data_IF_483707971228
#
_entry.id   IF_483707971228
#
_cell.length_a   1.000
_cell.length_b   1.000
_cell.length_c   1.000
_cell.angle_alpha   90.00
_cell.angle_beta   90.00
_cell.angle_gamma   90.00
#
_symmetry.space_group_name_H-M   'P 1'
#
loop_
_entity.id
_entity.type
_entity.pdbx_description
1 polymer ?
#
# COMPACT_ATOMS: atom_id res chain seq x y z
N UNK A 1 89.59 -46.04 -5.04
CA UNK A 1 88.95 -45.56 -6.83
C UNK A 1 87.28 -45.29 -6.60
N UNK A 2 87.20 -43.84 -6.55
CA UNK A 2 85.58 -43.22 -6.34
C UNK A 2 85.50 -42.57 -5.32
N UNK A 3 85.18 -40.86 -4.99
CA UNK A 3 85.04 -40.06 -4.23
C UNK A 3 83.20 -39.97 -5.05
N UNK A 4 82.52 -39.35 -3.63
CA UNK A 4 81.21 -39.04 -3.42
C UNK A 4 80.49 -38.10 -5.14
N UNK A 5 79.56 -38.27 -5.40
CA UNK A 5 78.50 -37.26 -5.09
C UNK A 5 76.91 -36.97 -4.58
N UNK A 6 76.57 -36.03 -3.98
CA UNK A 6 74.58 -36.45 -3.65
C UNK A 6 74.50 -35.06 -4.83
N UNK A 7 73.02 -35.06 -5.11
CA UNK A 7 71.81 -34.43 -5.34
C UNK A 7 71.36 -33.22 -4.98
N UNK A 8 70.86 -32.33 -5.95
CA UNK A 8 70.74 -31.12 -5.61
C UNK A 8 69.27 -30.56 -5.23
N UNK A 9 68.98 -29.37 -4.27
CA UNK A 9 68.11 -29.23 -3.22
C UNK A 9 66.84 -28.66 -4.79
N UNK A 10 65.90 -29.03 -4.35
CA UNK A 10 64.56 -28.52 -5.42
C UNK A 10 64.17 -27.55 -4.21
N UNK A 11 64.10 -25.88 -4.79
CA UNK A 11 63.19 -25.03 -4.08
C UNK A 11 61.64 -25.03 -4.38
N UNK A 12 60.99 -24.89 -3.20
CA UNK A 12 59.42 -24.86 -3.67
C UNK A 12 59.02 -23.50 -3.47
N UNK A 13 58.08 -23.34 -4.41
CA UNK A 13 57.62 -21.37 -4.66
C UNK A 13 56.88 -21.35 -3.42
N UNK A 14 57.45 -20.39 -2.43
CA UNK A 14 56.77 -19.79 -1.43
C UNK A 14 56.18 -18.58 -1.93
N UNK A 15 56.69 -17.95 -3.06
CA UNK A 15 57.03 -16.92 -3.25
C UNK A 15 55.26 -16.23 -3.91
N UNK A 16 54.98 -17.01 -4.46
CA UNK A 16 53.53 -16.69 -5.87
C UNK A 16 52.63 -16.26 -4.97
N UNK A 17 52.39 -17.66 -4.03
CA UNK A 17 51.43 -17.52 -2.57
C UNK A 17 51.21 -16.04 -2.07
N UNK A 18 52.21 -15.65 -1.34
CA UNK A 18 52.45 -14.49 -0.81
C UNK A 18 51.93 -13.28 -1.81
N UNK A 19 52.38 -13.37 -2.91
CA UNK A 19 52.03 -12.72 -3.68
C UNK A 19 49.96 -12.06 -3.86
N UNK A 20 49.59 -13.17 -3.89
CA UNK A 20 47.97 -13.10 -3.84
C UNK A 20 47.55 -12.41 -2.69
N UNK A 21 47.85 -13.13 -1.54
CA UNK A 21 47.37 -12.21 -0.06
C UNK A 21 47.96 -10.82 -0.19
N UNK A 22 48.66 -10.46 -0.39
CA UNK A 22 49.05 -8.71 -0.41
C UNK A 22 48.25 -7.99 -1.78
N UNK A 23 47.19 -8.60 -2.66
CA UNK A 23 46.41 -7.96 -3.64
C UNK A 23 45.51 -8.20 -2.66
N UNK A 24 44.79 -9.31 -2.53
CA UNK A 24 43.58 -9.21 -1.18
C UNK A 24 44.13 -8.23 0.11
N UNK A 25 44.81 -7.75 0.58
CA UNK A 25 45.57 -6.71 1.85
C UNK A 25 44.98 -5.23 0.98
N UNK A 26 45.27 -5.39 -0.23
CA UNK A 26 45.31 -4.21 -1.45
C UNK A 26 43.63 -3.20 -1.32
N UNK A 27 43.11 -4.57 -1.70
CA UNK A 27 41.47 -4.30 -1.61
C UNK A 27 40.64 -4.00 -0.40
N UNK A 28 41.29 -4.65 0.54
CA UNK A 28 40.90 -4.60 2.00
C UNK A 28 40.92 -2.88 3.14
N UNK A 29 42.36 -2.79 2.65
CA UNK A 29 43.31 -1.39 3.54
C UNK A 29 42.37 0.30 2.66
N UNK A 30 41.95 -0.30 0.93
CA UNK A 30 41.59 0.84 0.59
C UNK A 30 40.30 1.45 0.90
N UNK A 31 39.29 0.70 2.49
CA UNK A 31 38.12 1.35 2.71
C UNK A 31 38.05 1.72 4.36
N UNK A 32 39.23 1.60 4.92
CA UNK A 32 39.00 2.00 6.17
C UNK A 32 40.21 2.90 6.69
N UNK A 33 40.74 4.18 6.32
CA UNK A 33 41.14 5.24 7.51
C UNK A 33 40.73 5.58 8.24
N UNK A 34 40.80 4.78 9.42
CA UNK A 34 40.36 5.22 10.84
C UNK A 34 39.14 4.51 11.46
N UNK A 35 40.14 3.31 12.78
CA UNK A 35 39.82 4.00 14.30
C UNK A 35 40.77 2.65 14.79
N UNK A 36 41.52 3.80 16.07
CA UNK A 36 42.27 3.27 17.38
C UNK A 36 42.53 1.69 17.78
N UNK A 37 43.62 1.27 18.11
CA UNK A 37 44.01 0.11 18.70
C UNK A 37 43.50 -0.59 19.52
N UNK A 38 42.91 -1.88 19.27
CA UNK A 38 42.47 -2.95 19.36
C UNK A 38 44.07 -3.94 19.86
N UNK A 39 44.00 -4.45 21.09
CA UNK A 39 45.41 -5.28 21.32
C UNK A 39 45.09 -6.42 21.16
N UNK A 40 46.04 -6.93 20.21
CA UNK A 40 45.76 -8.24 19.28
C UNK A 40 47.56 -9.24 19.68
N UNK A 41 47.08 -10.20 20.05
CA UNK A 41 48.93 -11.24 19.97
C UNK A 41 49.26 -11.32 18.93
N UNK A 42 49.21 -10.24 17.80
CA UNK A 42 50.03 -10.24 16.68
C UNK A 42 49.29 -10.73 15.49
N UNK A 43 49.46 -10.93 14.29
CA UNK A 43 48.94 -10.97 13.17
C UNK A 43 49.19 -12.25 13.11
N UNK A 44 48.49 -13.71 12.72
CA UNK A 44 48.89 -14.89 12.12
C UNK A 44 48.06 -15.51 11.46
N UNK A 45 48.99 -16.35 10.50
CA UNK A 45 47.76 -16.95 9.71
C UNK A 45 47.74 -18.71 10.45
N UNK A 46 46.50 -19.18 10.19
CA UNK A 46 46.43 -20.22 11.50
C UNK A 46 45.45 -21.21 9.86
N UNK A 47 45.70 -22.36 9.63
CA UNK A 47 45.74 -23.04 8.34
C UNK A 47 44.76 -24.59 9.05
N UNK A 48 43.52 -24.39 9.08
CA UNK A 48 43.00 -25.74 9.33
C UNK A 48 42.09 -26.56 8.38
N UNK A 49 42.25 -27.74 8.10
CA UNK A 49 42.00 -28.47 6.36
C UNK A 49 42.08 -27.38 5.30
N UNK A 50 41.30 -27.21 4.62
CA UNK A 50 40.87 -26.30 3.73
C UNK A 50 40.50 -24.45 4.13
N UNK A 51 40.43 -24.51 5.70
CA UNK A 51 39.94 -22.92 5.86
C UNK A 51 41.34 -22.34 6.35
N UNK A 52 41.83 -21.46 5.98
CA UNK A 52 42.99 -20.31 6.01
C UNK A 52 41.92 -19.11 6.53
N UNK A 53 42.36 -18.71 7.71
CA UNK A 53 43.13 -17.44 8.67
C UNK A 53 43.76 -16.29 8.47
N UNK A 54 43.93 -15.05 8.16
CA UNK A 54 45.12 -14.30 8.19
C UNK A 54 44.28 -13.39 8.74
N UNK A 55 44.94 -12.21 10.18
CA UNK A 55 44.65 -11.45 11.08
C UNK A 55 45.44 -11.53 12.19
N UNK A 56 44.64 -10.74 12.64
CA UNK A 56 44.59 -10.36 14.79
C UNK A 56 44.45 -11.45 15.00
N UNK A 57 44.97 -12.28 16.69
CA UNK A 57 43.85 -13.04 17.60
C UNK A 57 44.27 -12.55 18.81
N UNK A 58 43.31 -12.69 19.61
CA UNK A 58 43.00 -12.15 21.15
C UNK A 58 42.52 -13.65 22.12
N UNK A 59 43.71 -13.76 22.82
CA UNK A 59 43.19 -14.93 23.58
C UNK A 59 43.08 -16.54 22.74
N UNK A 60 44.07 -16.39 21.68
CA UNK A 60 43.63 -17.52 20.54
C UNK A 60 42.25 -17.79 19.54
N UNK A 61 41.80 -16.40 19.87
CA UNK A 61 40.66 -16.29 18.80
C UNK A 61 40.56 -15.29 17.71
N UNK A 62 40.17 -14.90 16.82
CA UNK A 62 40.03 -14.50 15.57
C UNK A 62 39.82 -12.75 16.43
N UNK A 63 40.44 -11.84 16.62
CA UNK A 63 39.88 -10.20 16.82
C UNK A 63 40.56 -9.38 16.00
N UNK A 64 40.08 -8.50 15.58
CA UNK A 64 40.61 -7.45 14.93
C UNK A 64 40.25 -7.67 13.66
N UNK A 65 41.00 -7.07 12.28
CA UNK A 65 40.60 -7.02 10.96
C UNK A 65 41.32 -8.56 10.32
N UNK A 66 40.75 -9.59 10.07
CA UNK A 66 41.15 -10.32 9.02
C UNK A 66 40.64 -11.39 7.79
N UNK A 67 40.95 -11.53 7.38
CA UNK A 67 40.74 -12.52 6.53
C UNK A 67 40.00 -14.34 6.27
N UNK A 68 39.49 -14.54 5.86
CA UNK A 68 38.80 -16.10 6.38
C UNK A 68 38.71 -17.01 4.99
N UNK A 69 39.36 -17.81 4.29
CA UNK A 69 39.68 -18.28 3.16
C UNK A 69 38.90 -19.88 3.09
N UNK A 70 38.42 -20.51 2.23
CA UNK A 70 38.28 -21.88 2.36
C UNK A 70 38.96 -21.77 0.80
N UNK A 71 39.61 -22.68 0.98
CA UNK A 71 40.27 -23.39 -0.64
C UNK A 71 40.89 -21.68 -1.05
N UNK A 72 40.23 -21.35 -2.11
CA UNK A 72 41.00 -20.47 -3.24
C UNK A 72 40.39 -19.42 -2.85
N UNK A 73 39.06 -19.61 -2.06
CA UNK A 73 38.07 -18.81 -2.03
C UNK A 73 37.86 -17.42 -0.87
N UNK A 74 37.93 -16.54 -0.91
CA UNK A 74 37.69 -15.51 0.44
C UNK A 74 36.40 -15.66 0.67
N UNK A 75 36.06 -16.01 1.56
CA UNK A 75 34.21 -16.20 2.45
C UNK A 75 34.06 -14.96 3.40
N UNK A 76 35.13 -14.49 4.12
CA UNK A 76 35.00 -12.96 4.41
C UNK A 76 36.13 -12.31 4.90
N UNK A 77 36.11 -11.19 5.15
CA UNK A 77 37.59 -9.67 5.25
C UNK A 77 36.49 -8.85 5.82
N UNK A 78 36.61 -8.27 6.97
CA UNK A 78 36.49 -7.59 8.00
C UNK A 78 36.89 -7.93 9.47
N UNK A 79 35.85 -6.88 10.40
CA UNK A 79 36.77 -7.07 11.70
C UNK A 79 35.83 -8.68 12.40
N UNK A 80 36.73 -8.62 13.17
CA UNK A 80 36.58 -9.91 14.45
C UNK A 80 36.52 -9.28 15.72
N UNK A 81 35.97 -10.24 16.52
CA UNK A 81 35.46 -10.03 17.74
C UNK A 81 35.18 -11.38 18.54
N UNK A 82 36.18 -12.13 19.50
CA UNK A 82 36.21 -13.42 20.11
C UNK A 82 35.63 -13.94 19.45
N UNK A 83 36.57 -14.58 17.62
CA UNK A 83 36.33 -15.63 17.46
C UNK A 83 35.05 -15.12 16.38
N UNK A 84 34.29 -14.53 16.81
CA UNK A 84 32.93 -13.76 15.51
C UNK A 84 33.32 -13.10 14.30
N UNK A 85 32.46 -12.66 13.62
CA UNK A 85 32.59 -11.90 12.64
C UNK A 85 31.58 -10.84 13.11
N UNK A 86 32.43 -9.11 13.14
CA UNK A 86 32.23 -8.40 13.71
C UNK A 86 31.92 -7.36 13.21
N UNK A 87 31.20 -6.13 13.24
CA UNK A 87 31.17 -4.76 12.37
C UNK A 87 30.92 -4.55 11.22
N UNK A 88 32.30 -4.15 10.15
CA UNK A 88 32.05 -3.96 8.62
C UNK A 88 32.81 -4.90 8.06
N UNK A 89 32.24 -5.67 7.21
CA UNK A 89 33.17 -6.57 6.31
C UNK A 89 32.50 -6.81 4.82
N UNK A 90 33.27 -7.46 4.24
CA UNK A 90 32.89 -8.06 3.23
C UNK A 90 32.86 -9.46 3.59
N UNK A 91 31.62 -10.08 3.41
CA UNK A 91 30.95 -11.76 2.92
C UNK A 91 30.54 -11.89 1.48
N UNK A 92 31.09 -13.01 1.39
CA UNK A 92 30.98 -13.87 -0.36
C UNK A 92 29.79 -15.20 0.50
N UNK A 93 28.20 -14.97 -0.27
CA UNK A 93 26.94 -16.26 -0.20
C UNK A 93 27.42 -17.47 -0.94
N UNK A 94 26.88 -18.44 -1.07
CA UNK A 94 27.13 -19.42 -1.71
C UNK A 94 27.24 -19.49 -3.21
N UNK A 95 26.52 -18.44 -4.05
CA UNK A 95 26.53 -18.38 -5.02
C UNK A 95 28.40 -17.42 -5.58
N UNK A 96 29.01 -16.84 -4.39
CA UNK A 96 29.94 -16.33 -4.25
C UNK A 96 29.67 -15.03 -4.79
N UNK A 97 28.63 -14.09 -4.48
CA UNK A 97 27.89 -12.72 -4.52
C UNK A 97 28.79 -12.08 -3.15
N UNK A 98 29.48 -11.19 -3.80
CA UNK A 98 30.24 -10.34 -2.32
C UNK A 98 28.90 -9.59 -1.75
N UNK A 99 29.31 -9.13 -0.45
CA UNK A 99 27.98 -8.34 0.06
C UNK A 99 28.74 -7.59 1.25
N UNK A 100 28.88 -6.24 1.07
CA UNK A 100 29.45 -5.70 2.03
C UNK A 100 28.58 -5.09 2.95
N UNK A 101 28.77 -5.49 4.36
CA UNK A 101 27.67 -5.31 5.14
C UNK A 101 28.51 -5.08 6.34
N UNK A 102 27.43 -4.97 7.34
CA UNK A 102 27.32 -4.56 9.31
C UNK A 102 27.60 -6.27 9.85
N UNK A 103 28.07 -6.81 10.44
CA UNK A 103 28.23 -7.84 11.37
C UNK A 103 27.92 -7.54 12.75
N UNK A 104 26.97 -8.83 13.58
CA UNK A 104 26.89 -8.42 14.45
C UNK A 104 26.78 -10.35 14.99
N UNK A 105 28.20 -10.71 15.89
CA UNK A 105 28.34 -12.28 16.47
C UNK A 105 27.97 -13.17 15.32
N UNK A 106 28.60 -13.09 14.10
CA UNK A 106 28.42 -13.89 12.94
C UNK A 106 27.07 -14.00 12.24
N UNK A 107 26.45 -12.68 12.60
CA UNK A 107 24.71 -12.64 12.05
C UNK A 107 24.93 -11.19 10.93
N UNK A 108 24.95 -11.55 10.06
CA UNK A 108 24.74 -10.37 8.81
C UNK A 108 23.51 -9.76 9.25
N UNK A 109 23.93 -8.35 9.61
CA UNK A 109 22.40 -7.43 9.93
C UNK A 109 21.82 -6.81 8.92
N UNK A 110 22.85 -5.44 8.08
CA UNK A 110 22.80 -5.32 6.82
C UNK A 110 24.02 -5.67 6.13
N UNK A 111 23.53 -5.14 4.87
CA UNK A 111 24.24 -5.15 3.69
C UNK A 111 23.78 -4.81 2.31
N UNK A 112 24.94 -4.64 1.47
CA UNK A 112 24.61 -3.95 0.25
C UNK A 112 25.31 -5.27 -0.48
N UNK A 113 24.50 -5.71 -1.33
CA UNK A 113 24.60 -6.77 -2.91
C UNK A 113 24.58 -6.18 -3.95
N UNK A 114 25.28 -7.04 -5.27
CA UNK A 114 25.14 -6.38 -6.95
C UNK A 114 25.08 -7.77 -6.89
N UNK A 115 23.97 -7.75 -8.44
CA UNK A 115 24.02 -8.85 -8.99
C UNK A 115 23.84 -8.56 -10.48
N UNK A 116 22.91 -9.72 -11.12
CA UNK A 116 22.46 -9.41 -12.79
C UNK A 116 21.53 -8.51 -12.65
N UNK A 117 20.29 -8.53 -11.85
CA UNK A 117 19.31 -8.26 -11.31
C UNK A 117 19.13 -6.75 -11.01
N UNK A 118 20.24 -6.56 -9.83
CA UNK A 118 20.17 -5.14 -9.62
C UNK A 118 21.10 -5.04 -8.68
N UNK A 119 21.20 -3.99 -7.71
CA UNK A 119 21.81 -3.84 -6.46
C UNK A 119 20.61 -3.60 -5.26
N UNK A 120 20.56 -4.52 -4.33
CA UNK A 120 20.17 -4.34 -3.13
C UNK A 120 20.85 -3.76 -1.61
N UNK A 121 20.60 -2.69 -1.33
CA UNK A 121 20.69 -2.37 0.16
C UNK A 121 19.74 -2.15 1.16
N UNK A 122 20.21 -2.85 2.60
CA UNK A 122 19.07 -3.09 3.46
C UNK A 122 19.36 -4.25 4.60
N UNK A 123 18.20 -4.38 5.44
CA UNK A 123 18.48 -5.87 6.44
C UNK A 123 18.84 -7.66 5.76
N UNK A 124 19.44 -7.92 6.39
CA UNK A 124 19.65 -9.38 5.36
C UNK A 124 19.22 -10.40 6.42
N UNK A 125 19.04 -11.60 6.14
CA UNK A 125 18.75 -12.76 7.04
C UNK A 125 20.41 -13.32 6.63
N UNK A 126 20.42 -14.48 7.82
CA UNK A 126 21.45 -15.30 8.05
C UNK A 126 22.34 -16.04 6.76
N UNK A 127 21.35 -15.91 5.89
CA UNK A 127 21.95 -16.74 4.67
C UNK A 127 22.08 -15.51 3.80
N UNK A 128 22.29 -14.23 3.57
CA UNK A 128 22.39 -12.45 2.84
C UNK A 128 21.63 -12.60 2.31
N UNK A 129 20.02 -13.17 2.39
CA UNK A 129 19.07 -12.59 1.68
C UNK A 129 18.56 -11.66 2.21
N UNK A 130 17.36 -10.59 1.30
CA UNK A 130 16.65 -9.72 1.67
C UNK A 130 15.84 -9.89 2.54
N UNK A 131 15.58 -9.54 3.90
CA UNK A 131 14.54 -9.80 5.29
C UNK A 131 14.66 -8.43 6.12
N UNK A 132 13.66 -7.66 6.02
CA UNK A 132 13.01 -6.57 6.97
C UNK A 132 12.73 -5.35 5.59
N UNK A 133 13.80 -4.69 5.96
CA UNK A 133 13.55 -3.01 5.43
C UNK A 133 14.95 -2.88 4.38
N UNK A 134 14.93 -2.65 3.21
CA UNK A 134 15.57 -2.25 2.49
C UNK A 134 15.35 -1.52 1.00
N UNK A 135 15.74 -1.00 0.04
CA UNK A 135 15.92 -0.39 -1.38
C UNK A 135 16.89 -1.49 -2.47
N UNK A 136 16.05 -1.91 -3.31
CA UNK A 136 16.61 -1.87 -4.57
C UNK A 136 16.02 -1.22 -5.87
N UNK A 137 17.11 -1.62 -6.42
CA UNK A 137 17.77 -0.37 -7.78
C UNK A 137 18.40 -1.06 -8.81
N UNK A 138 17.53 -1.24 -9.99
CA UNK A 138 18.04 -1.79 -11.35
C UNK A 138 17.38 -0.35 -12.45
N UNK A 139 17.99 -0.78 -13.82
CA UNK A 139 18.17 0.33 -14.73
C UNK A 139 15.83 0.31 -14.69
N UNK A 140 14.90 -0.21 -14.30
CA UNK A 140 13.78 -0.52 -14.92
C UNK A 140 12.94 -0.14 -13.21
N UNK A 141 13.58 -0.70 -12.33
CA UNK A 141 12.89 -0.18 -10.74
C UNK A 141 13.68 0.20 -9.97
N UNK A 142 13.07 0.98 -8.76
CA UNK A 142 13.69 1.22 -7.62
C UNK A 142 12.11 1.07 -6.60
N UNK A 143 12.65 0.15 -6.19
CA UNK A 143 11.90 -0.57 -4.72
C UNK A 143 12.36 -0.28 -3.32
N UNK A 144 11.82 0.29 -2.36
CA UNK A 144 12.02 0.73 -1.13
C UNK A 144 10.71 0.22 -0.38
N UNK A 145 11.47 -0.54 1.14
CA UNK A 145 10.10 -1.33 1.73
C UNK A 145 10.85 -2.29 2.08
N UNK A 146 9.38 -2.99 2.76
CA UNK A 146 9.79 -4.46 3.41
C UNK A 146 9.88 -5.74 2.29
N UNK A 147 11.14 -6.39 2.92
CA UNK A 147 11.30 -7.83 2.31
C UNK A 147 11.08 -8.93 3.47
N UNK A 148 10.88 -9.98 3.05
CA UNK A 148 10.82 -11.31 3.43
C UNK A 148 11.05 -12.24 2.77
N UNK A 149 12.36 -13.03 3.07
CA UNK A 149 12.85 -13.80 1.99
C UNK A 149 13.22 -13.86 1.31
N UNK A 150 13.45 -12.61 0.56
CA UNK A 150 14.41 -11.63 -0.52
C UNK A 150 13.40 -11.46 -1.62
N UNK A 151 11.76 -11.46 -0.96
CA UNK A 151 10.71 -10.93 -1.54
C UNK A 151 10.07 -9.63 -1.33
N UNK A 152 9.57 -8.58 -2.10
CA UNK A 152 9.01 -7.24 -1.75
C UNK A 152 7.50 -8.02 -0.75
N UNK A 153 7.55 -7.57 0.33
CA UNK A 153 6.71 -7.60 1.17
C UNK A 153 5.99 -6.77 1.89
N UNK A 154 4.74 -6.53 2.52
CA UNK A 154 4.77 -5.26 3.52
C UNK A 154 4.41 -4.14 2.95
N UNK A 155 4.59 -3.26 3.49
CA UNK A 155 4.47 -1.94 3.16
C UNK A 155 5.70 -1.25 2.62
N UNK A 156 5.57 -0.79 1.12
CA UNK A 156 6.61 -0.24 0.33
C UNK A 156 6.37 0.63 -0.57
N UNK A 157 7.05 1.26 -1.48
CA UNK A 157 7.03 2.39 -2.41
C UNK A 157 7.75 1.61 -3.66
N UNK A 158 7.16 1.40 -4.51
CA UNK A 158 7.86 1.29 -6.16
C UNK A 158 8.17 2.31 -7.36
N UNK A 159 8.97 2.46 -8.20
CA UNK A 159 8.87 3.30 -9.06
C UNK A 159 9.15 2.55 -9.97
N UNK A 160 8.57 2.29 -11.35
CA UNK A 160 8.70 1.28 -12.48
C UNK A 160 9.14 2.35 -13.77
N UNK A 161 9.47 2.34 -14.39
CA UNK A 161 9.97 2.67 -15.56
C UNK A 161 8.55 2.26 -16.50
N UNK A 162 7.91 3.57 -17.36
CA UNK A 162 6.67 3.54 -17.63
C UNK A 162 5.39 2.98 -16.84
N UNK A 163 5.30 3.15 -15.63
CA UNK A 163 4.22 2.77 -14.34
C UNK A 163 4.31 4.10 -13.42
N UNK A 164 2.91 4.04 -12.88
CA UNK A 164 2.37 4.90 -12.01
C UNK A 164 3.53 4.07 -10.93
N UNK A 165 3.92 5.62 -9.99
CA UNK A 165 4.47 5.20 -8.64
C UNK A 165 3.08 4.06 -7.99
N UNK A 166 3.71 3.51 -7.14
CA UNK A 166 2.98 2.20 -6.55
C UNK A 166 3.42 2.24 -4.88
N UNK A 167 2.00 2.85 -4.61
CA UNK A 167 2.75 2.78 -2.68
C UNK A 167 1.51 2.05 -2.10
N UNK A 168 1.79 1.80 -1.29
CA UNK A 168 1.80 0.27 -0.42
C UNK A 168 1.71 -1.05 -0.30
N UNK A 169 0.68 -1.94 0.02
CA UNK A 169 1.02 -3.26 0.67
C UNK A 169 1.73 -4.58 -0.75
N UNK A 170 2.61 -5.01 -0.14
CA UNK A 170 3.70 -6.06 -1.03
C UNK A 170 3.21 -7.55 -0.80
N UNK A 171 3.08 -8.68 -1.17
CA UNK A 171 2.89 -9.99 -1.06
C UNK A 171 3.73 -10.92 -1.90
N UNK A 172 4.54 -11.54 -1.87
CA UNK A 172 5.95 -12.34 -2.71
C UNK A 172 5.95 -11.34 -3.96
N UNK A 173 6.47 -9.93 -4.09
CA UNK A 173 6.37 -9.45 -5.10
C UNK A 173 5.35 -9.15 -5.69
N UNK A 174 3.90 -9.25 -5.48
CA UNK A 174 2.72 -8.81 -6.18
C UNK A 174 2.56 -7.57 -5.25
N UNK A 175 2.37 -6.45 -5.66
CA UNK A 175 1.75 -5.03 -5.10
C UNK A 175 0.05 -5.78 -5.31
N UNK A 176 -0.03 -5.19 -3.69
CA UNK A 176 -1.65 -5.35 -3.77
C UNK A 176 -2.57 -4.39 -3.60
N UNK A 177 -1.95 -2.92 -3.24
CA UNK A 177 -2.64 -1.44 -3.58
C UNK A 177 -2.22 -1.29 -1.99
N UNK A 178 -2.83 0.09 -1.85
CA UNK A 178 -2.69 1.33 -0.41
C UNK A 178 -3.44 0.34 0.30
N UNK A 179 -3.66 -0.01 1.57
CA UNK A 179 -4.28 0.04 2.71
C UNK A 179 -4.47 -0.10 3.67
N UNK A 180 -6.37 0.77 3.66
CA UNK A 180 -6.80 1.40 4.80
C UNK A 180 -6.66 0.69 6.43
N UNK A 181 -5.73 1.65 7.38
CA UNK A 181 -6.38 0.83 8.72
C UNK A 181 -7.82 1.96 9.00
N UNK A 182 -8.60 1.17 9.63
CA UNK A 182 -9.60 2.23 9.98
C UNK A 182 -9.28 2.71 11.14
N UNK A 183 -9.44 3.81 11.87
CA UNK A 183 -8.91 4.16 13.34
C UNK A 183 -10.20 5.84 13.45
N UNK A 184 -10.62 6.10 14.86
CA UNK A 184 -11.39 7.20 15.33
C UNK A 184 -11.05 8.45 14.17
N UNK A 185 -9.70 8.63 14.30
CA UNK A 185 -9.46 10.35 13.51
C UNK A 185 -9.81 10.04 11.88
N UNK A 186 -10.15 9.18 11.48
CA UNK A 186 -11.13 8.98 9.92
C UNK A 186 -12.45 9.81 9.81
N UNK A 187 -12.64 10.13 8.72
CA UNK A 187 -14.14 10.77 8.76
C UNK A 187 -14.87 9.69 8.02
N UNK A 188 -15.97 9.42 8.76
CA UNK A 188 -16.76 8.49 8.56
C UNK A 188 -18.37 9.11 8.26
N UNK A 189 -18.95 8.46 7.58
CA UNK A 189 -20.66 8.58 7.10
C UNK A 189 -21.20 7.66 6.88
N UNK A 190 -22.48 7.53 6.48
CA UNK A 190 -23.79 6.09 6.06
C UNK A 190 -23.99 6.82 4.90
N UNK A 191 -25.16 6.32 3.93
CA UNK A 191 -26.00 6.28 3.63
C UNK A 191 -26.79 5.21 3.95
N UNK A 192 -28.17 5.66 3.35
CA UNK A 192 -29.64 5.77 3.65
C UNK A 192 -30.79 5.72 2.87
N UNK A 193 -31.77 4.63 2.67
CA UNK A 193 -32.84 4.92 1.89
C UNK A 193 -34.19 4.30 2.72
N UNK A 194 -35.28 4.30 2.05
CA UNK A 194 -36.10 3.49 2.46
C UNK A 194 -36.07 2.21 3.58
N UNK A 195 -35.54 1.45 3.37
CA UNK A 195 -34.61 0.03 3.40
C UNK A 195 -34.51 0.10 5.38
N UNK A 196 -33.74 1.65 5.62
CA UNK A 196 -33.62 2.17 6.91
C UNK A 196 -35.04 1.84 8.01
N UNK A 197 -35.99 2.12 7.17
CA UNK A 197 -37.21 2.27 7.38
C UNK A 197 -37.89 1.02 7.61
N UNK A 198 -37.67 -0.25 6.39
CA UNK A 198 -38.83 -1.12 6.24
C UNK A 198 -37.67 -1.95 5.71
N UNK A 199 -38.36 -3.03 6.68
CA UNK A 199 -37.83 -4.59 6.47
C UNK A 199 -38.77 -5.99 6.60
N UNK A 200 -39.39 -5.87 5.36
CA UNK A 200 -40.59 -6.81 4.91
C UNK A 200 -41.68 -5.55 5.79
N UNK A 201 -42.60 -6.42 6.45
CA UNK A 201 -44.02 -5.53 7.07
C UNK A 201 -43.49 -4.86 8.53
N UNK A 202 -42.12 -5.04 8.90
CA UNK A 202 -42.08 -4.11 9.84
C UNK A 202 -41.31 -2.50 9.25
N UNK A 203 -41.71 -1.92 10.39
CA UNK A 203 -41.38 0.03 10.43
C UNK A 203 -40.42 0.23 11.39
N UNK A 204 -39.07 1.00 11.26
CA UNK A 204 -38.20 1.04 11.89
C UNK A 204 -37.90 2.97 11.71
N UNK A 205 -38.29 3.41 12.94
CA UNK A 205 -38.08 5.34 12.83
C UNK A 205 -36.44 4.98 13.03
N UNK A 206 -35.83 6.31 12.88
CA UNK A 206 -34.59 6.52 13.28
C UNK A 206 -34.30 7.36 14.34
N UNK A 207 -33.65 6.88 15.19
CA UNK A 207 -33.20 8.41 16.28
C UNK A 207 -31.61 8.64 16.01
N UNK A 208 -32.03 9.83 15.46
CA UNK A 208 -30.82 10.91 14.79
C UNK A 208 -30.27 11.81 16.04
N UNK A 209 -30.80 11.19 17.22
CA UNK A 209 -29.64 12.21 18.75
C UNK A 209 -28.89 10.39 18.91
N UNK A 210 -28.59 9.90 18.42
CA UNK A 210 -27.26 8.54 19.22
C UNK A 210 -26.43 8.83 18.28
N UNK A 211 -26.21 9.05 16.55
CA UNK A 211 -26.31 8.60 15.59
C UNK A 211 -24.10 8.26 15.84
N UNK A 212 -24.29 7.27 15.89
CA UNK A 212 -22.69 7.07 16.16
C UNK A 212 -22.57 5.20 15.56
N UNK A 213 -21.68 4.89 14.77
CA UNK A 213 -21.25 4.00 14.44
C UNK A 213 -20.50 2.95 15.03
N UNK A 214 -21.17 1.98 15.12
CA UNK A 214 -20.59 1.38 16.60
C UNK A 214 -20.19 -0.25 15.98
N UNK A 215 -20.18 -0.70 14.68
CA UNK A 215 -19.97 -1.56 13.73
C UNK A 215 -19.89 -1.68 12.18
N UNK A 216 -18.62 -1.86 11.76
CA UNK A 216 -18.25 -2.07 10.84
C UNK A 216 -18.34 -3.07 9.60
N UNK A 217 -19.31 -3.55 9.71
CA UNK A 217 -20.07 -4.67 9.22
C UNK A 217 -19.23 -6.10 9.24
N UNK A 218 -19.61 -7.03 8.79
CA UNK A 218 -18.77 -8.31 8.72
C UNK A 218 -18.36 -8.90 7.19
N UNK A 219 -19.01 -8.27 6.09
CA UNK A 219 -18.84 -8.98 4.63
C UNK A 219 -16.93 -8.66 4.58
N UNK A 220 -16.97 -8.20 4.87
CA UNK A 220 -15.23 -7.48 4.39
C UNK A 220 -14.37 -7.68 5.62
N UNK A 221 -13.29 -7.92 5.51
CA UNK A 221 -11.63 -8.13 6.76
C UNK A 221 -11.28 -6.72 6.25
N UNK A 222 -11.52 -5.87 7.93
CA UNK A 222 -11.30 -4.90 8.00
C UNK A 222 -9.90 -4.93 8.98
N UNK A 223 -8.58 -3.65 9.09
CA UNK A 223 -7.50 -3.73 9.71
C UNK A 223 -8.58 -2.18 10.85
N UNK A 224 -8.49 -3.07 11.86
CA UNK A 224 -9.75 -1.61 12.80
C UNK A 224 -8.42 -1.70 14.02
N UNK A 225 -8.31 -0.16 14.47
CA UNK A 225 -7.72 0.22 15.37
C UNK A 225 -8.23 0.62 16.17
N UNK A 226 -8.19 -0.32 17.78
CA UNK A 226 -9.37 0.67 18.71
C UNK A 226 -10.78 0.13 18.81
N UNK A 227 -11.45 0.49 19.57
CA UNK A 227 -12.72 0.62 19.69
C UNK A 227 -13.77 1.12 18.71
N UNK A 228 -14.31 0.80 17.87
CA UNK A 228 -15.76 1.11 16.77
C UNK A 228 -16.41 2.09 17.44
N UNK A 229 -16.80 3.42 17.80
CA UNK A 229 -17.78 4.22 18.08
C UNK A 229 -17.27 5.70 17.49
N UNK A 230 -17.65 5.58 16.36
CA UNK A 230 -17.27 6.72 15.55
C UNK A 230 -18.19 7.82 14.69
N UNK A 231 -18.08 9.31 15.19
CA UNK A 231 -19.66 10.17 14.70
C UNK A 231 -19.76 9.72 13.53
N UNK A 232 -20.96 9.70 12.90
CA UNK A 232 -21.88 10.44 11.90
C UNK A 232 -21.47 11.45 11.20
N UNK A 233 -20.10 11.74 10.44
CA UNK A 233 -20.15 13.19 9.63
C UNK A 233 -20.86 13.47 8.96
N UNK A 234 -21.30 12.24 7.80
CA UNK A 234 -21.85 12.86 6.50
C UNK A 234 -23.10 11.79 6.45
N UNK A 235 -24.05 12.18 5.70
CA UNK A 235 -24.93 11.39 5.30
C UNK A 235 -25.35 11.54 4.22
N UNK A 236 -25.40 10.57 3.00
CA UNK A 236 -25.90 10.64 1.78
C UNK A 236 -27.50 9.66 1.78
N UNK A 237 -28.46 10.86 1.25
CA UNK A 237 -29.96 9.94 1.61
C UNK A 237 -30.98 9.63 -0.22
N UNK A 238 -30.88 8.50 0.11
CA UNK A 238 -31.80 8.61 -1.61
C UNK A 238 -33.09 9.09 -1.55
N UNK A 239 -33.08 9.95 -2.62
CA UNK A 239 -34.09 10.72 -2.99
C UNK A 239 -34.86 10.38 -4.08
N UNK A 240 -34.94 10.15 -5.29
CA UNK A 240 -35.52 9.08 -6.59
C UNK A 240 -34.55 8.06 -7.05
N UNK A 241 -35.59 7.56 -7.96
CA UNK A 241 -35.40 6.65 -8.84
C UNK A 241 -35.48 6.66 -10.35
N UNK A 242 -35.25 6.41 -10.99
CA UNK A 242 -35.36 7.03 -13.04
C UNK A 242 -36.61 8.04 -12.82
N UNK A 243 -37.69 8.30 -13.29
CA UNK A 243 -38.67 8.81 -13.31
C UNK A 243 -39.61 8.90 -12.95
N UNK A 244 -40.06 7.53 -11.70
CA UNK A 244 -41.45 7.35 -11.10
C UNK A 244 -40.68 7.22 -9.66
N UNK A 245 -39.74 6.69 -9.04
CA UNK A 245 -39.90 6.70 -8.10
C UNK A 245 -39.19 7.13 -7.09
N UNK A 246 -39.88 7.68 -5.99
CA UNK A 246 -39.64 8.30 -4.92
C UNK A 246 -39.24 7.57 -3.13
N UNK A 247 -38.35 8.11 -2.80
CA UNK A 247 -38.19 7.88 -1.44
C UNK A 247 -39.27 8.45 -0.51
N UNK A 248 -39.73 8.18 -0.31
CA UNK A 248 -41.17 8.90 0.90
C UNK A 248 -40.61 8.86 2.36
N UNK A 249 -39.19 8.70 2.68
CA UNK A 249 -38.39 9.05 4.33
C UNK A 249 -37.84 10.67 3.68
N UNK A 250 -37.12 10.58 2.69
CA UNK A 250 -36.24 11.16 2.15
C UNK A 250 -36.44 12.54 2.26
N UNK A 251 -37.40 13.47 2.72
CA UNK A 251 -37.53 14.99 3.27
C UNK A 251 -37.51 15.14 4.76
N UNK A 252 -37.79 13.97 5.63
CA UNK A 252 -37.90 13.84 6.93
C UNK A 252 -36.51 13.37 7.19
N UNK A 253 -35.77 12.13 6.48
CA UNK A 253 -34.66 12.02 7.14
C UNK A 253 -33.42 13.74 6.55
N UNK A 254 -33.63 13.78 5.59
CA UNK A 254 -32.81 15.36 5.39
C UNK A 254 -32.63 16.17 6.63
N UNK A 255 -34.24 16.86 6.64
CA UNK A 255 -34.31 17.42 7.99
C UNK A 255 -33.93 17.21 8.88
N UNK A 256 -33.73 15.97 9.34
CA UNK A 256 -33.39 15.36 10.53
C UNK A 256 -31.65 15.23 10.75
N UNK A 257 -31.22 14.85 9.76
CA UNK A 257 -29.61 15.24 9.44
C UNK A 257 -29.44 16.77 9.96
N UNK A 258 -29.60 17.47 8.69
CA UNK A 258 -29.10 18.93 9.38
C UNK A 258 -29.56 19.32 10.19
N UNK A 259 -30.80 19.23 11.21
CA UNK A 259 -30.96 19.69 11.98
C UNK A 259 -30.12 19.14 13.18
N UNK A 260 -29.70 18.08 13.34
CA UNK A 260 -28.34 17.49 14.25
C UNK A 260 -26.56 17.85 13.36
N UNK A 261 -27.21 18.54 12.48
CA UNK A 261 -25.59 18.87 12.14
C UNK A 261 -24.63 17.98 10.98
N UNK A 262 -25.63 17.17 10.80
CA UNK A 262 -24.76 16.16 9.84
C UNK A 262 -24.82 16.73 8.53
N UNK A 263 -23.55 16.34 7.66
CA UNK A 263 -23.58 17.62 6.58
C UNK A 263 -24.41 16.19 5.70
N UNK A 264 -24.95 16.31 5.03
CA UNK A 264 -25.57 15.67 4.04
C UNK A 264 -26.13 15.48 2.87
N UNK A 265 -26.01 14.70 1.46
CA UNK A 265 -26.74 14.69 0.62
C UNK A 265 -27.66 13.71 -0.03
N UNK A 266 -28.13 14.20 -1.41
CA UNK A 266 -29.06 13.63 -2.23
C UNK A 266 -28.56 12.96 -3.31
N UNK A 267 -28.89 11.33 -3.42
CA UNK A 267 -28.40 10.53 -4.59
C UNK A 267 -29.42 9.98 -5.44
N UNK A 268 -29.34 9.74 -6.40
CA UNK A 268 -30.38 9.44 -7.83
C UNK A 268 -29.84 8.40 -7.97
N UNK A 269 -30.73 6.91 -7.95
CA UNK A 269 -30.56 5.40 -8.23
C UNK A 269 -30.82 5.98 -9.89
N UNK A 270 -29.72 5.79 -11.46
CA UNK A 270 -30.08 5.45 -12.29
C UNK A 270 -30.87 4.43 -13.02
N UNK A 271 -31.48 4.43 -14.03
CA UNK A 271 -32.28 3.79 -14.90
C UNK A 271 -31.83 3.74 -16.24
N UNK A 272 -31.93 2.45 -16.63
CA UNK A 272 -31.40 2.43 -17.81
C UNK A 272 -32.72 2.69 -19.07
N UNK A 273 -33.73 2.51 -18.20
CA UNK A 273 -35.15 2.55 -19.01
C UNK A 273 -35.65 4.30 -19.66
N UNK A 274 -35.18 5.15 -19.14
CA UNK A 274 -35.50 6.62 -19.56
C UNK A 274 -34.31 7.11 -19.39
N UNK A 275 -34.55 8.27 -20.57
CA UNK A 275 -33.48 9.46 -20.48
C UNK A 275 -32.92 10.05 -19.52
N UNK A 276 -31.73 10.23 -19.39
CA UNK A 276 -30.75 10.76 -18.29
C UNK A 276 -31.28 12.37 -18.01
N UNK A 277 -31.54 12.94 -18.99
CA UNK A 277 -31.89 14.85 -18.33
C UNK A 277 -33.39 14.17 -18.39
N UNK A 278 -34.52 13.48 -18.35
CA UNK A 278 -35.61 13.24 -17.60
C UNK A 278 -35.86 13.09 -15.95
N UNK A 279 -34.74 12.20 -15.59
CA UNK A 279 -34.23 11.83 -15.08
C UNK A 279 -33.57 13.03 -13.48
N UNK A 280 -32.91 13.76 -14.68
CA UNK A 280 -32.18 14.57 -13.58
C UNK A 280 -33.51 15.62 -13.36
N UNK A 281 -34.07 16.25 -13.88
CA UNK A 281 -35.27 16.86 -13.77
C UNK A 281 -36.21 16.29 -12.76
N UNK A 282 -36.29 14.79 -13.01
CA UNK A 282 -37.26 14.23 -11.49
C UNK A 282 -36.41 14.36 -10.17
N UNK A 283 -35.14 13.94 -10.31
CA UNK A 283 -34.18 14.16 -9.15
C UNK A 283 -33.91 15.83 -8.66
N UNK A 284 -34.26 16.76 -9.31
CA UNK A 284 -34.17 18.15 -9.34
C UNK A 284 -35.64 18.84 -8.79
N UNK A 285 -36.62 18.01 -9.03
CA UNK A 285 -37.98 18.21 -8.33
C UNK A 285 -38.02 17.88 -7.36
N UNK A 286 -37.77 16.57 -6.78
CA UNK A 286 -38.16 15.96 -5.68
C UNK A 286 -36.99 16.25 -4.87
N UNK A 287 -35.50 16.66 -4.66
CA UNK A 287 -35.14 16.75 -3.99
C UNK A 287 -34.75 18.01 -3.34
N UNK A 288 -33.93 18.15 -2.44
CA UNK A 288 -33.29 19.61 -1.82
C UNK A 288 -32.09 19.74 -2.24
N UNK A 289 -31.35 21.07 -2.26
CA UNK A 289 -30.58 21.70 -2.55
C UNK A 289 -30.30 22.77 -2.00
N UNK A 290 -29.58 23.13 -0.66
CA UNK A 290 -29.33 23.86 0.65
C UNK A 290 -27.89 24.51 0.19
N UNK A 291 -27.40 25.84 0.65
CA UNK A 291 -25.78 26.24 1.00
C UNK A 291 -25.67 25.06 2.06
N UNK A 292 -24.63 24.70 1.41
CA UNK A 292 -23.46 23.79 2.41
C UNK A 292 -23.84 22.01 2.49
N UNK A 293 -25.22 21.42 1.53
CA UNK A 293 -25.01 20.72 1.61
C UNK A 293 -23.91 19.31 0.46
N UNK A 294 -23.73 18.17 0.55
CA UNK A 294 -22.97 17.76 0.13
C UNK A 294 -23.31 17.60 -1.84
N UNK A 295 -22.24 17.44 -2.44
CA UNK A 295 -22.38 17.38 -3.80
C UNK A 295 -23.52 16.35 -4.05
N UNK A 296 -24.79 16.48 -5.39
CA UNK A 296 -25.80 15.58 -5.45
C UNK A 296 -24.84 13.63 -6.07
N UNK A 297 -25.67 12.50 -5.94
CA UNK A 297 -24.62 11.79 -6.28
C UNK A 297 -25.76 11.20 -7.33
N UNK A 298 -25.10 11.06 -8.19
CA UNK A 298 -25.69 9.51 -9.13
C UNK A 298 -24.87 8.56 -9.17
N UNK A 299 -25.89 7.35 -9.17
CA UNK A 299 -25.64 6.43 -8.63
C UNK A 299 -25.88 5.01 -9.86
N UNK A 300 -25.15 4.53 -10.31
CA UNK A 300 -25.09 3.93 -10.99
C UNK A 300 -24.78 2.61 -11.46
N UNK A 301 -25.60 1.39 -10.90
CA UNK A 301 -25.08 0.02 -11.24
C UNK A 301 -26.30 -0.57 -11.77
N UNK A 302 -25.99 -0.62 -13.01
CA UNK A 302 -26.87 -1.33 -13.82
C UNK A 302 -26.43 -2.55 -14.36
N UNK A 303 -26.91 -3.42 -14.26
CA UNK A 303 -26.55 -4.90 -14.85
C UNK A 303 -26.17 -4.90 -16.23
N UNK A 304 -24.84 -6.31 -16.21
CA UNK A 304 -24.85 -6.28 -17.71
C UNK A 304 -25.94 -6.18 -18.74
N UNK A 305 -26.99 -7.23 -18.57
CA UNK A 305 -27.84 -7.33 -19.46
C UNK A 305 -28.68 -5.91 -19.58
N UNK A 306 -29.07 -4.69 -18.95
CA UNK A 306 -29.40 -3.82 -18.89
C UNK A 306 -28.87 -2.85 -19.65
N UNK A 307 -27.31 -2.97 -19.34
CA UNK A 307 -26.59 -1.55 -19.98
C UNK A 307 -26.25 -2.34 -21.63
N UNK A 308 -26.86 -3.56 -21.80
CA UNK A 308 -26.97 -4.27 -23.33
C UNK A 308 -27.73 -4.09 -23.89
N UNK A 309 -29.31 -3.81 -23.35
CA UNK A 309 -30.92 -3.56 -24.10
C UNK A 309 -30.83 -1.87 -23.96
N UNK A 310 -30.33 -0.96 -23.09
CA UNK A 310 -29.86 0.25 -23.21
C UNK A 310 -29.32 0.94 -24.73
N UNK A 311 -28.61 -0.25 -25.55
CA UNK A 311 -27.61 0.03 -26.53
C UNK A 311 -26.19 0.22 -26.20
N UNK A 312 -25.77 -0.68 -24.91
CA UNK A 312 -24.10 -0.33 -24.75
C UNK A 312 -23.91 0.81 -23.56
N UNK A 313 -22.29 0.60 -23.75
CA UNK A 313 -22.27 1.35 -22.58
C UNK A 313 -21.57 2.99 -23.26
N UNK A 314 -22.01 2.56 -24.26
CA UNK A 314 -21.87 3.76 -24.71
C UNK A 314 -23.25 5.05 -24.59
N UNK A 315 -24.35 4.19 -24.55
CA UNK A 315 -25.45 4.79 -24.22
C UNK A 315 -25.73 5.00 -23.02
N UNK A 316 -25.20 4.53 -22.27
CA UNK A 316 -24.96 4.69 -20.70
C UNK A 316 -24.45 6.09 -20.62
N UNK A 317 -23.23 5.63 -20.44
CA UNK A 317 -22.32 6.91 -20.62
C UNK A 317 -23.08 7.95 -21.44
N UNK A 318 -23.71 8.18 -22.32
CA UNK A 318 -24.43 9.44 -22.78
C UNK A 318 -25.46 9.91 -21.80
N UNK A 319 -26.73 8.78 -21.24
CA UNK A 319 -27.24 9.29 -20.35
C UNK A 319 -26.53 9.77 -19.23
N UNK A 320 -25.55 9.43 -18.46
CA UNK A 320 -25.16 9.79 -17.13
C UNK A 320 -24.68 11.35 -17.78
N UNK A 321 -23.81 11.59 -18.98
CA UNK A 321 -23.01 12.89 -18.93
C UNK A 321 -24.59 13.98 -18.93
N UNK A 322 -25.63 13.61 -19.72
CA UNK A 322 -26.82 14.30 -19.72
C UNK A 322 -27.25 14.69 -18.00
N UNK A 323 -27.18 13.95 -17.89
CA UNK A 323 -27.48 13.48 -16.22
C UNK A 323 -26.87 14.41 -15.37
N UNK A 324 -25.73 14.58 -15.31
CA UNK A 324 -24.45 15.45 -14.53
C UNK A 324 -24.80 16.72 -15.14
N UNK A 325 -24.68 16.76 -16.10
CA UNK A 325 -24.55 18.27 -16.99
C UNK A 325 -26.09 19.12 -16.45
N UNK A 326 -27.30 18.09 -16.55
CA UNK A 326 -28.56 18.88 -16.13
C UNK A 326 -28.25 19.23 -14.55
N UNK A 327 -27.44 18.59 -13.71
CA UNK A 327 -27.79 18.73 -12.30
C UNK A 327 -26.78 19.66 -12.08
N UNK A 328 -25.92 19.41 -12.55
CA UNK A 328 -24.65 20.63 -11.86
C UNK A 328 -24.70 22.02 -12.27
N UNK A 329 -25.86 22.31 -13.52
CA UNK A 329 -25.85 22.88 -13.60
C UNK A 329 -26.72 23.98 -12.99
N UNK A 330 -27.44 23.07 -12.57
CA UNK A 330 -28.92 23.56 -11.68
C UNK A 330 -28.12 23.69 -10.27
N UNK A 331 -27.60 22.98 -9.65
CA UNK A 331 -27.07 23.03 -8.28
C UNK A 331 -25.53 23.96 -8.08
N UNK A 332 -25.21 24.06 -9.54
CA UNK A 332 -23.92 25.05 -8.86
C UNK A 332 -22.62 23.89 -8.58
N UNK A 333 -22.82 22.82 -8.12
CA UNK A 333 -22.19 21.54 -7.65
C UNK A 333 -22.04 20.17 -8.66
N UNK A 334 -20.78 20.14 -8.86
CA UNK A 334 -20.31 19.33 -9.70
C UNK A 334 -20.81 17.69 -9.40
N UNK A 335 -21.87 16.79 -9.51
CA UNK A 335 -22.08 15.78 -8.75
C UNK A 335 -21.05 14.58 -8.46
N UNK A 336 -20.95 13.94 -7.82
CA UNK A 336 -20.26 12.70 -7.44
C UNK A 336 -20.86 11.38 -8.24
N UNK A 337 -19.86 10.64 -8.57
CA UNK A 337 -20.80 9.29 -9.20
C UNK A 337 -20.58 7.83 -7.96
N UNK A 338 -21.62 7.19 -7.66
CA UNK A 338 -21.45 6.49 -7.09
C UNK A 338 -21.76 4.93 -8.16
N UNK A 339 -20.51 4.15 -8.03
CA UNK A 339 -20.04 2.68 -9.05
C UNK A 339 -19.59 1.54 -8.09
N UNK A 340 -19.58 0.81 -8.46
CA UNK A 340 -18.84 -0.26 -7.92
C UNK A 340 -17.44 -0.48 -8.28
N UNK A 341 -17.10 -1.64 -7.84
CA UNK A 341 -15.52 -1.93 -8.28
C UNK A 341 -15.68 -2.75 -9.54
N UNK A 342 -16.74 -3.53 -9.58
CA UNK A 342 -16.60 -4.64 -10.95
C UNK A 342 -16.96 -3.34 -11.91
N UNK A 343 -18.02 -2.90 -11.86
CA UNK A 343 -17.79 -1.16 -12.96
C UNK A 343 -16.88 -0.26 -13.26
N UNK A 344 -15.91 -0.31 -12.14
CA UNK A 344 -14.74 0.61 -12.70
C UNK A 344 -13.81 0.17 -13.42
N UNK A 345 -13.62 -2.13 -13.39
CA UNK A 345 -12.68 -2.16 -14.01
C UNK A 345 -13.29 -2.63 -15.47
N UNK A 346 -14.32 -2.14 -15.60
CA UNK A 346 -15.51 -3.10 -16.76
C UNK A 346 -15.72 -2.06 -18.12
N UNK A 347 -16.05 -0.77 -17.07
CA UNK A 347 -16.89 0.16 -17.89
C UNK A 347 -15.97 1.80 -17.90
N UNK A 348 -15.76 1.98 -16.78
CA UNK A 348 -14.93 3.28 -16.36
C UNK A 348 -13.85 3.67 -17.62
N UNK A 349 -12.99 2.24 -18.03
CA UNK A 349 -12.01 2.70 -19.14
C UNK A 349 -12.23 3.12 -20.62
N UNK A 350 -13.84 2.96 -20.58
CA UNK A 350 -14.53 3.13 -22.00
C UNK A 350 -15.40 4.40 -22.25
N UNK A 351 -15.28 5.44 -20.74
CA UNK A 351 -15.01 6.85 -20.41
C UNK A 351 -13.86 7.81 -19.92
N UNK A 352 -12.79 7.82 -20.87
CA UNK A 352 -11.84 8.65 -19.80
C UNK A 352 -11.96 9.93 -19.19
N UNK A 353 -12.78 10.79 -20.14
CA UNK A 353 -13.10 11.68 -19.49
C UNK A 353 -14.04 11.88 -17.86
N UNK A 354 -14.73 10.95 -18.11
CA UNK A 354 -15.59 10.68 -16.16
C UNK A 354 -14.39 10.32 -15.28
N UNK A 355 -13.40 9.16 -15.84
CA UNK A 355 -12.32 8.85 -15.12
C UNK A 355 -11.30 9.67 -14.36
N UNK A 356 -11.29 10.94 -15.41
CA UNK A 356 -10.18 12.01 -15.17
C UNK A 356 -11.14 12.95 -14.26
N UNK A 357 -12.26 13.36 -14.66
CA UNK A 357 -12.85 14.67 -14.07
C UNK A 357 -14.11 14.76 -12.94
N UNK A 358 -14.34 13.47 -12.92
CA UNK A 358 -15.13 13.35 -12.00
C UNK A 358 -14.41 12.42 -10.48
N UNK A 359 -15.34 13.47 -9.71
CA UNK A 359 -14.76 12.13 -8.32
C UNK A 359 -15.95 11.06 -7.82
N UNK A 360 -15.22 9.89 -7.64
CA UNK A 360 -15.87 8.38 -7.08
C UNK A 360 -16.04 8.58 -5.90
N UNK A 361 -17.45 8.38 -5.80
CA UNK A 361 -17.83 6.99 -4.43
C UNK A 361 -18.17 5.70 -4.73
N UNK A 362 -17.12 4.84 -4.36
CA UNK A 362 -17.03 3.59 -4.55
C UNK A 362 -17.33 2.34 -3.64
N UNK A 363 -18.32 1.67 -4.24
CA UNK A 363 -19.16 0.41 -3.59
C UNK A 363 -17.77 -0.56 -3.86
N UNK A 364 -17.26 -1.21 -2.94
CA UNK A 364 -16.16 -1.68 -2.71
C UNK A 364 -15.85 -2.59 -1.35
N UNK A 365 -16.13 -3.79 -1.48
CA UNK A 365 -15.93 -4.36 -0.01
C UNK A 365 -14.42 -5.69 -0.25
N UNK A 366 -13.37 -5.11 -0.44
CA UNK A 366 -11.95 -5.25 -0.56
C UNK A 366 -10.85 -4.69 0.37
N UNK A 367 -10.06 -5.30 0.43
CA UNK A 367 -9.01 -4.74 1.67
C UNK A 367 -8.25 -3.37 1.23
N UNK A 368 -8.13 -3.67 -0.26
CA UNK A 368 -7.19 -2.16 -0.78
C UNK A 368 -7.61 -0.98 -1.87
N UNK A 369 -7.18 0.29 -1.78
CA UNK A 369 -7.73 1.09 -2.33
C UNK A 369 -8.33 1.46 -3.97
N UNK A 370 -8.91 1.75 -4.44
CA UNK A 370 -8.66 1.39 -5.62
C UNK A 370 -8.70 2.38 -6.38
N UNK A 371 -8.02 2.37 -7.81
CA UNK A 371 -7.35 3.33 -8.68
C UNK A 371 -8.91 4.28 -9.22
N UNK A 372 -8.81 5.59 -8.38
CA UNK A 372 -9.94 6.03 -8.51
C UNK A 372 -9.52 7.85 -7.83
N UNK A 373 -10.05 8.84 -8.77
CA UNK A 373 -10.63 9.96 -8.14
C UNK A 373 -11.62 9.71 -6.67
N UNK A 374 -10.97 9.59 -5.71
CA UNK A 374 -12.21 8.84 -5.03
C UNK A 374 -12.19 9.53 -3.88
N UNK A 375 -13.56 10.47 -3.56
CA UNK A 375 -14.03 11.09 -2.47
C UNK A 375 -14.81 9.99 -1.01
N UNK A 376 -15.50 9.00 -1.57
CA UNK A 376 -15.64 8.30 -0.36
C UNK A 376 -15.68 6.55 -1.07
N UNK A 377 -15.53 5.88 -0.11
CA UNK A 377 -15.52 4.51 0.04
C UNK A 377 -16.42 4.16 0.97
N UNK A 378 -17.82 3.32 0.04
CA UNK A 378 -18.18 1.73 0.83
C UNK A 378 -17.74 1.10 0.96
N UNK A 379 -17.61 1.06 2.82
CA UNK A 379 -16.81 -0.13 2.97
C UNK A 379 -17.45 -1.68 3.32
N UNK A 380 -18.57 -1.10 3.95
CA UNK A 380 -19.83 -2.14 4.36
C UNK A 380 -21.25 -1.96 3.57
N UNK A 381 -21.57 -2.76 3.43
CA UNK A 381 -23.39 -2.35 3.40
C UNK A 381 -23.99 -2.87 4.77
N UNK A 382 -23.23 -3.89 5.82
CA UNK A 382 -23.93 -4.55 7.24
C UNK A 382 -23.44 -3.95 8.05
N UNK A 383 -23.20 -2.15 7.97
CA UNK A 383 -22.48 -2.04 9.82
C UNK A 383 -23.88 -1.59 10.26
N UNK A 384 -23.40 -1.32 11.51
CA UNK A 384 -24.61 -0.61 12.80
C UNK A 384 -23.98 0.45 12.76
N UNK A 385 -25.54 1.08 13.05
CA UNK A 385 -25.07 2.80 13.96
C UNK A 385 -26.09 2.81 14.84
N UNK A 386 -25.26 3.36 15.93
CA UNK A 386 -26.56 3.70 17.15
C UNK A 386 -28.01 4.76 16.98
N UNK A 387 -29.26 4.58 16.83
CA UNK A 387 -30.34 4.91 16.53
C UNK A 387 -30.99 4.20 15.29
N UNK A 388 -30.58 3.39 14.38
CA UNK A 388 -30.97 2.81 13.37
C UNK A 388 -31.46 1.00 13.71
N UNK A 389 -32.04 1.08 13.32
CA UNK A 389 -31.71 -0.56 13.81
C UNK A 389 -31.90 -1.63 12.60
N UNK A 390 -31.96 -1.42 11.60
CA UNK A 390 -31.77 -2.09 10.57
C UNK A 390 -30.30 -2.25 10.04
N UNK A 391 -29.49 -3.00 9.40
CA UNK A 391 -28.10 -2.36 8.83
C UNK A 391 -27.99 -1.58 7.80
N UNK A 392 -26.87 -0.66 8.28
CA UNK A 392 -26.64 0.55 7.18
C UNK A 392 -25.34 0.34 6.70
N UNK A 393 -25.25 1.07 5.30
CA UNK A 393 -23.89 1.22 4.41
C UNK A 393 -23.17 2.29 5.03
N UNK A 394 -21.93 1.51 5.38
CA UNK A 394 -21.02 2.68 6.06
C UNK A 394 -20.32 3.23 4.88
N UNK A 395 -19.67 4.60 5.11
CA UNK A 395 -18.72 5.20 4.19
C UNK A 395 -17.54 5.64 5.10
N UNK A 396 -16.26 5.61 4.34
CA UNK A 396 -15.09 6.53 4.89
C UNK A 396 -14.75 7.29 3.79
N UNK A 397 -14.72 8.98 4.17
CA UNK A 397 -13.60 10.16 3.42
C UNK A 397 -12.67 9.19 3.33
N UNK A 398 -12.37 9.69 1.70
CA UNK A 398 -10.66 9.90 1.55
C UNK A 398 -9.69 11.01 1.63
N UNK A 399 -9.07 11.39 2.88
CA UNK A 399 -8.83 12.32 3.41
C UNK A 399 -9.05 12.28 5.08
N UNK A 400 -8.37 12.89 5.56
CA UNK A 400 -8.43 13.13 7.25
C UNK A 400 -9.06 14.43 7.12
N UNK A 401 -9.22 15.39 8.30
CA UNK A 401 -9.61 16.39 8.94
C UNK A 401 -10.01 17.45 7.90
N UNK A 402 -8.58 17.60 7.40
CA UNK A 402 -8.00 19.06 6.51
C UNK A 402 -8.84 18.75 5.08
N UNK A 403 -8.80 17.68 4.64
CA UNK A 403 -8.89 17.46 3.19
C UNK A 403 -10.45 17.45 3.06
N UNK A 404 -11.17 17.00 4.41
CA UNK A 404 -12.72 17.20 3.94
C UNK A 404 -13.36 18.31 4.58
N UNK A 405 -12.80 19.33 5.01
CA UNK A 405 -13.27 21.01 5.13
C UNK A 405 -12.59 21.08 3.97
N UNK A 406 -11.26 21.01 3.27
CA UNK A 406 -11.43 21.61 1.47
C UNK A 406 -12.40 20.79 1.09
N UNK A 407 -12.77 20.18 1.05
CA UNK A 407 -13.78 19.16 0.59
C UNK A 407 -14.99 19.81 0.35
N UNK A 408 -15.77 20.21 1.52
CA UNK A 408 -16.97 21.07 2.19
C UNK A 408 -16.80 22.05 1.61
N UNK A 409 -15.99 23.27 1.31
CA UNK A 409 -15.81 24.43 1.25
C UNK A 409 -15.20 24.26 -0.83
N UNK A 410 -15.04 23.84 -1.41
CA UNK A 410 -15.04 23.81 -2.90
C UNK A 410 -15.89 22.83 -3.50
N UNK A 411 -16.59 22.05 -2.75
CA UNK A 411 -17.40 21.00 -3.46
C UNK A 411 -18.96 21.01 -3.39
N UNK A 412 -18.78 21.25 -1.93
CA UNK A 412 -20.47 21.55 -2.01
C UNK A 412 -21.18 22.57 -2.31
N UNK A 413 -22.56 22.46 -2.26
CA UNK A 413 -23.91 23.26 -3.17
C UNK A 413 -23.41 25.08 -2.56
N UNK A 414 -23.14 26.22 -3.33
CA UNK A 414 -22.85 26.97 -2.74
C UNK A 414 -24.08 27.97 -2.58
#
# INVERSE_FOLDING_TARGET
>A
MRMAQLPPIVKHNTTMKITKYTLALGFALLCLCGCKDIAHDGQTIQVQGATTYYGGTKQGKYDGYGVLSVGDSVVYAGEWRMGKRWGKGIGSDSTGRRIVGTWRADTLVSGTWRDSTGTYTGTLNRDGIADGHGTFVNRQELYQGEWSDGKRSGFGVAINAGKHLQLGEWKNNRFLGERIEYRADRIYGIDISRFQHEKGRKRYTINWKQMRIVNLGKLSRKRIAGTVDYPVSFCYIKSTEGTTVRNRYYRTDYAAARAHGIKCGAYHFFSTRTPGTKQAHHFLKYSKFRKGDLPPVLDVEPTCAQIRAMGGAEAMFRNVREWINVVKRATGARPILYISQSFVNRYLPLAPDLKRDYIVWIARYGEYKPDVRLAYWQLSPDGHVRGITPEVDINVFNGYRDEYEDFLQNECIK
#
